data_IF_992945225699
#
_entry.id   IF_992945225699
#
_cell.length_a   1.000
_cell.length_b   1.000
_cell.length_c   1.000
_cell.angle_alpha   90.00
_cell.angle_beta   90.00
_cell.angle_gamma   90.00
#
_symmetry.space_group_name_H-M   'P 1'
#
loop_
_entity.id
_entity.type
_entity.pdbx_description
1 polymer ?
#
# COMPACT_ATOMS: atom_id res chain seq x y z
N UNK A 1 -4.85 -36.87 15.00
CA UNK A 1 -3.29 -37.30 14.63
C UNK A 1 -3.36 -36.71 13.16
N UNK A 2 -4.05 -36.55 11.50
CA UNK A 2 -3.23 -35.62 10.87
C UNK A 2 -2.66 -33.99 10.87
N UNK A 3 -3.77 -33.62 12.23
CA UNK A 3 -3.46 -32.19 12.52
C UNK A 3 -2.34 -31.84 13.34
N UNK A 4 -1.66 -33.10 14.57
CA UNK A 4 -0.70 -32.80 15.41
C UNK A 4 0.33 -33.20 14.62
N UNK A 5 0.30 -34.11 13.73
CA UNK A 5 1.92 -34.05 12.88
C UNK A 5 2.24 -32.90 11.90
N UNK A 6 1.15 -32.29 11.41
CA UNK A 6 1.18 -31.17 10.70
C UNK A 6 2.02 -29.77 11.82
N UNK A 7 1.30 -29.61 12.78
CA UNK A 7 1.42 -29.09 14.08
C UNK A 7 2.95 -29.10 14.53
N UNK A 8 3.19 -30.38 14.59
CA UNK A 8 4.66 -30.53 14.76
C UNK A 8 5.79 -30.32 13.51
N UNK A 9 5.35 -30.65 12.49
CA UNK A 9 6.27 -30.51 11.43
C UNK A 9 6.21 -28.60 11.15
N UNK A 10 5.41 -27.62 11.79
CA UNK A 10 5.83 -26.12 11.53
C UNK A 10 6.38 -25.93 12.71
N UNK A 11 6.07 -26.68 14.03
CA UNK A 11 7.05 -26.14 14.79
C UNK A 11 8.53 -26.42 15.01
N UNK A 12 8.68 -27.92 14.26
CA UNK A 12 10.21 -28.05 13.62
C UNK A 12 10.95 -27.12 12.92
N UNK A 13 10.02 -26.67 11.62
CA UNK A 13 10.15 -25.62 10.69
C UNK A 13 10.93 -24.17 11.37
N UNK A 14 10.02 -23.88 11.91
CA UNK A 14 10.39 -22.92 12.74
C UNK A 14 11.70 -22.88 13.70
N UNK A 15 11.89 -23.94 14.59
CA UNK A 15 12.97 -23.91 15.10
C UNK A 15 14.22 -24.22 14.24
N UNK A 16 14.12 -24.99 12.82
CA UNK A 16 15.30 -24.73 12.14
C UNK A 16 15.52 -23.70 11.22
N UNK A 17 14.51 -22.97 11.33
CA UNK A 17 15.12 -21.04 10.59
C UNK A 17 15.54 -20.58 11.48
N UNK A 18 15.02 -20.48 12.73
CA UNK A 18 15.79 -19.96 14.11
C UNK A 18 17.13 -20.66 14.23
N UNK A 19 17.44 -21.85 14.40
CA UNK A 19 18.94 -22.38 14.71
C UNK A 19 19.85 -21.89 12.88
N UNK A 20 19.13 -21.72 11.66
CA UNK A 20 19.73 -21.27 10.55
C UNK A 20 19.70 -19.71 10.61
N UNK A 21 19.66 -18.82 11.52
CA UNK A 21 19.75 -17.32 11.44
C UNK A 21 18.50 -16.50 11.12
N UNK A 22 17.46 -17.17 10.22
CA UNK A 22 16.37 -16.66 9.44
C UNK A 22 15.44 -16.22 10.77
N UNK A 23 15.77 -15.19 11.32
CA UNK A 23 14.66 -14.94 12.12
C UNK A 23 13.40 -13.38 11.50
N UNK A 24 13.65 -13.54 10.51
CA UNK A 24 12.62 -12.53 9.48
C UNK A 24 11.91 -13.36 8.51
N UNK A 25 10.78 -12.91 8.30
CA UNK A 25 10.12 -12.93 6.98
C UNK A 25 9.95 -11.72 6.46
N UNK A 26 10.18 -11.42 5.15
CA UNK A 26 9.94 -10.80 4.25
C UNK A 26 8.45 -10.77 3.23
N UNK A 27 7.49 -9.85 2.88
CA UNK A 27 6.29 -10.20 2.22
C UNK A 27 6.87 -10.06 0.65
N UNK A 28 6.33 -11.04 0.26
CA UNK A 28 6.96 -11.64 -1.42
C UNK A 28 5.18 -11.40 -2.28
N UNK A 29 5.57 -10.43 -3.43
CA UNK A 29 4.06 -10.60 -3.93
C UNK A 29 4.24 -11.54 -5.19
N UNK A 30 3.33 -12.01 -5.47
CA UNK A 30 2.66 -12.97 -6.77
C UNK A 30 1.98 -12.42 -7.27
N UNK A 31 2.64 -11.73 -8.84
CA UNK A 31 2.59 -10.52 -9.55
C UNK A 31 1.57 -11.28 -10.86
N UNK A 32 0.54 -10.71 -11.08
CA UNK A 32 0.28 -9.38 -10.57
C UNK A 32 -0.47 -9.48 -9.58
N UNK A 33 -0.26 -8.46 -8.46
CA UNK A 33 -1.07 -8.20 -6.91
C UNK A 33 -1.97 -7.67 -6.72
N UNK A 34 -2.72 -7.73 -5.70
CA UNK A 34 -3.86 -6.26 -5.72
C UNK A 34 -2.94 -5.17 -5.00
N UNK A 35 -3.82 -4.49 -5.49
CA UNK A 35 -3.33 -2.61 -4.82
C UNK A 35 -3.23 -2.99 -3.35
N UNK A 36 -4.10 -3.51 -2.73
CA UNK A 36 -3.77 -3.69 -1.23
C UNK A 36 -2.44 -4.67 -0.58
N UNK A 37 -2.23 -5.42 -1.01
CA UNK A 37 -0.90 -6.42 -1.51
C UNK A 37 0.21 -5.06 -1.39
N UNK A 38 0.24 -5.06 -2.22
CA UNK A 38 1.42 -4.10 -3.13
C UNK A 38 1.78 -2.76 -2.15
N UNK A 39 0.95 -2.25 -1.29
CA UNK A 39 1.85 -1.22 -0.21
C UNK A 39 2.35 -2.12 0.78
N UNK A 40 2.14 -3.44 0.99
CA UNK A 40 3.33 -3.95 1.87
C UNK A 40 3.65 -5.07 1.26
N UNK A 41 4.75 -4.72 0.05
CA UNK A 41 5.28 -5.22 -0.34
C UNK A 41 6.74 -4.86 -0.31
N UNK A 42 7.71 -5.87 0.15
CA UNK A 42 8.95 -5.98 1.15
C UNK A 42 9.17 -5.78 2.07
N UNK A 43 8.19 -5.56 2.93
CA UNK A 43 8.16 -5.41 4.23
C UNK A 43 8.51 -6.66 5.05
N UNK A 44 9.17 -6.17 6.03
CA UNK A 44 9.84 -7.59 7.12
C UNK A 44 9.39 -7.45 8.19
N UNK A 45 9.21 -8.90 8.80
CA UNK A 45 8.42 -9.24 10.06
C UNK A 45 9.56 -9.96 11.08
N UNK A 46 9.35 -10.08 12.12
CA UNK A 46 9.58 -10.81 13.02
C UNK A 46 8.90 -12.78 13.30
N UNK A 47 7.88 -12.52 13.01
CA UNK A 47 7.08 -13.59 12.69
C UNK A 47 6.16 -13.58 11.55
N UNK A 48 5.78 -14.85 11.45
CA UNK A 48 5.22 -15.17 10.26
C UNK A 48 3.39 -15.25 10.00
N UNK A 49 3.20 -14.67 11.37
CA UNK A 49 1.45 -14.47 11.64
C UNK A 49 1.41 -13.26 10.84
N UNK A 50 1.84 -12.69 9.53
CA UNK A 50 1.68 -11.59 8.79
C UNK A 50 1.06 -11.41 7.69
N UNK A 51 0.64 -12.96 6.96
CA UNK A 51 -0.11 -12.66 5.39
C UNK A 51 -1.35 -13.17 5.26
N UNK A 52 -2.49 -13.58 6.12
CA UNK A 52 -3.75 -13.74 6.18
C UNK A 52 -4.33 -12.15 6.58
N UNK A 53 -4.43 -11.26 5.52
CA UNK A 53 -4.60 -9.71 5.96
C UNK A 53 -6.00 -9.47 4.75
N UNK A 54 -6.55 -10.30 4.01
CA UNK A 54 -7.92 -9.93 3.53
C UNK A 54 -8.39 -11.42 2.46
N UNK A 55 -9.28 -11.76 2.36
CA UNK A 55 -9.49 -12.53 1.44
C UNK A 55 -9.11 -12.38 0.09
N UNK A 56 -8.49 -13.59 -0.79
CA UNK A 56 -8.02 -13.67 -1.82
C UNK A 56 -6.51 -13.06 -2.10
N UNK A 57 -6.14 -12.77 -0.73
CA UNK A 57 -4.52 -12.47 -0.56
C UNK A 57 -3.79 -13.91 -1.39
N UNK A 58 -2.97 -13.18 -2.23
CA UNK A 58 -1.92 -13.50 -3.28
C UNK A 58 -0.18 -13.84 -2.52
N UNK A 59 -0.14 -13.12 -1.56
CA UNK A 59 1.20 -12.91 -0.92
C UNK A 59 1.43 -13.81 -0.30
N UNK A 60 3.03 -14.46 -0.04
CA UNK A 60 4.17 -15.18 -0.16
C UNK A 60 4.82 -14.79 1.19
N UNK A 61 5.58 -15.49 1.96
CA UNK A 61 6.30 -15.33 2.65
C UNK A 61 7.98 -15.61 2.67
N UNK A 62 8.55 -15.12 2.15
CA UNK A 62 9.89 -16.09 2.37
C UNK A 62 11.29 -15.19 3.71
N UNK A 63 11.86 -16.12 3.99
CA UNK A 63 12.23 -16.74 5.50
C UNK A 63 13.71 -15.61 5.22
N UNK A 64 14.29 -14.84 5.64
CA UNK A 64 15.84 -13.99 5.66
C UNK A 64 16.35 -13.99 7.35
N UNK A 65 17.63 -13.78 6.85
CA UNK A 65 18.43 -13.39 8.03
C UNK A 65 18.44 -11.96 8.35
N UNK A 66 18.46 -11.26 7.80
CA UNK A 66 17.97 -9.63 7.74
C UNK A 66 17.58 -8.35 6.80
N UNK A 67 17.37 -7.45 6.98
CA UNK A 67 16.85 -6.38 6.02
C UNK A 67 18.10 -6.38 4.58
N UNK A 68 19.44 -6.64 5.39
CA UNK A 68 20.21 -6.82 4.09
C UNK A 68 20.02 -7.78 3.67
N UNK A 69 20.11 -9.56 3.81
CA UNK A 69 19.73 -10.56 3.22
C UNK A 69 18.96 -10.65 2.24
N UNK A 70 17.43 -9.83 2.80
CA UNK A 70 16.29 -10.04 1.74
C UNK A 70 16.46 -8.89 0.62
N UNK A 71 17.74 -7.78 0.73
CA UNK A 71 17.95 -6.66 -0.05
C UNK A 71 18.66 -7.56 -1.27
N UNK A 72 19.79 -8.31 -0.87
CA UNK A 72 20.98 -9.21 -1.52
C UNK A 72 20.91 -10.38 -2.53
N UNK A 73 19.17 -10.71 -1.76
CA UNK A 73 18.62 -11.76 -2.38
C UNK A 73 17.24 -11.34 -3.49
N UNK A 74 17.32 -10.39 -3.36
CA UNK A 74 15.79 -9.30 -4.45
C UNK A 74 15.10 -9.77 -3.84
N UNK A 75 14.42 -9.77 -2.65
CA UNK A 75 13.13 -10.28 -1.97
C UNK A 75 12.68 -9.14 -1.89
N UNK A 76 12.92 -7.74 -1.59
CA UNK A 76 12.47 -6.76 -1.42
C UNK A 76 12.16 -5.76 -3.10
N UNK A 77 10.53 -5.61 -2.57
CA UNK A 77 9.82 -5.10 -4.04
C UNK A 77 8.96 -3.52 -3.57
N UNK A 78 9.26 -2.63 -4.07
CA UNK A 78 8.98 -1.24 -3.36
C UNK A 78 7.21 -1.10 -4.09
N UNK A 79 6.33 -0.29 -3.47
CA UNK A 79 5.46 -0.13 -4.31
C UNK A 79 5.38 0.44 -5.82
N UNK A 80 7.06 1.64 -5.50
CA UNK A 80 6.84 2.15 -7.27
C UNK A 80 7.23 0.78 -7.75
N UNK A 81 8.33 -0.09 -8.15
CA UNK A 81 8.67 -1.01 -8.47
C UNK A 81 7.77 -1.72 -9.24
N UNK A 82 6.46 -1.83 -8.41
CA UNK A 82 5.69 -2.89 -8.92
C UNK A 82 4.46 -2.08 -9.44
N UNK A 83 4.42 -1.12 -9.54
CA UNK A 83 3.65 0.21 -10.30
C UNK A 83 4.80 0.51 -11.87
N UNK A 84 6.04 0.45 -11.62
CA UNK A 84 6.88 0.40 -12.45
C UNK A 84 6.72 -0.73 -13.67
N UNK A 85 6.69 -2.07 -12.86
CA UNK A 85 6.90 -3.48 -13.74
C UNK A 85 5.02 -3.77 -14.24
N UNK A 86 4.18 -3.07 -13.74
CA UNK A 86 2.39 -3.46 -14.62
C UNK A 86 2.00 -4.79 -13.28
N UNK A 87 2.65 -4.61 -12.14
CA UNK A 87 2.33 -5.76 -10.85
C UNK A 87 1.23 -5.80 -10.44
N UNK A 88 0.56 -4.33 -10.18
CA UNK A 88 -0.60 -4.19 -9.87
C UNK A 88 -2.02 -4.31 -9.95
N UNK A 89 -2.68 -4.77 -9.58
CA UNK A 89 -3.93 -4.66 -10.26
C UNK A 89 -4.77 -4.08 -9.61
N UNK A 90 -6.04 -4.08 -9.76
CA UNK A 90 -7.10 -3.12 -8.95
C UNK A 90 -6.96 -1.65 -8.72
N UNK A 91 -6.17 -1.52 -9.42
CA UNK A 91 -6.04 0.45 -9.52
C UNK A 91 -7.24 1.06 -10.43
N UNK A 92 -8.07 2.18 -10.15
CA UNK A 92 -8.67 2.65 -11.23
C UNK A 92 -7.86 3.75 -11.86
N UNK A 93 -8.29 4.49 -12.83
CA UNK A 93 -7.87 4.87 -14.30
C UNK A 93 -7.00 6.39 -13.47
N UNK A 94 -8.34 7.11 -12.75
CA UNK A 94 -7.37 7.88 -11.60
C UNK A 94 -6.54 7.82 -10.86
N UNK A 95 -6.71 6.79 -10.30
CA UNK A 95 -5.25 6.51 -9.12
C UNK A 95 -4.29 6.23 -10.35
N UNK A 96 -4.21 5.36 -11.30
CA UNK A 96 -3.54 5.20 -12.45
C UNK A 96 -2.38 6.22 -12.44
N UNK A 97 -3.65 7.39 -13.11
CA UNK A 97 -3.11 8.72 -13.44
C UNK A 97 -2.18 9.47 -12.88
N UNK A 98 -2.86 9.52 -11.35
CA UNK A 98 -2.22 10.12 -10.26
C UNK A 98 -0.70 9.37 -10.11
N UNK A 99 -0.56 8.52 -9.95
CA UNK A 99 0.63 8.13 -9.98
C UNK A 99 1.68 8.11 -11.04
N UNK A 100 1.12 8.63 -12.52
CA UNK A 100 1.94 8.90 -13.68
C UNK A 100 2.23 10.13 -13.61
N UNK A 101 1.25 11.17 -13.12
CA UNK A 101 1.87 12.59 -12.55
C UNK A 101 2.46 12.69 -11.34
N UNK A 102 3.08 11.59 -11.04
CA UNK A 102 3.97 11.51 -10.05
C UNK A 102 3.86 11.32 -8.27
N UNK A 103 2.54 11.10 -7.82
CA UNK A 103 2.05 10.37 -6.75
C UNK A 103 2.60 9.52 -6.22
N UNK A 104 2.98 9.38 -4.99
CA UNK A 104 3.15 8.72 -4.56
C UNK A 104 2.22 6.84 -3.99
N UNK A 105 2.55 6.11 -4.49
CA UNK A 105 2.03 5.17 -4.71
C UNK A 105 1.49 4.15 -3.75
N UNK A 106 1.71 4.68 -2.47
CA UNK A 106 1.44 3.93 -1.25
C UNK A 106 0.18 4.94 -0.65
N UNK A 107 0.51 6.10 -0.78
CA UNK A 107 -0.41 7.33 -0.47
C UNK A 107 -1.81 7.59 -1.19
N UNK A 108 -1.84 6.83 -2.78
CA UNK A 108 -2.95 6.79 -3.72
C UNK A 108 -3.51 5.86 -3.16
N UNK A 109 -3.08 4.88 -2.85
CA UNK A 109 -3.98 3.21 -2.84
C UNK A 109 -4.53 3.56 -1.19
N UNK A 110 -3.73 3.78 -0.56
CA UNK A 110 -4.46 4.32 0.96
C UNK A 110 -5.15 5.59 1.09
N UNK A 111 -5.57 6.18 0.06
CA UNK A 111 -6.88 7.13 0.15
C UNK A 111 -7.71 6.43 -0.60
N UNK A 112 -7.77 5.06 -1.33
CA UNK A 112 -9.06 4.41 -0.73
C UNK A 112 -9.80 3.63 0.24
N UNK A 113 -9.07 3.72 1.40
CA UNK A 113 -9.52 3.32 2.72
C UNK A 113 -10.43 4.44 3.12
N UNK A 114 -11.69 4.24 3.73
CA UNK A 114 -12.41 5.40 4.66
C UNK A 114 -13.25 6.25 4.08
N UNK A 115 -13.34 5.54 2.53
CA UNK A 115 -14.34 6.57 1.61
C UNK A 115 -15.54 7.52 1.77
N UNK A 116 -16.11 8.45 1.72
CA UNK A 116 -16.80 9.08 2.43
C UNK A 116 -17.65 9.97 1.11
N UNK A 117 -19.26 10.43 1.41
CA UNK A 117 -19.19 11.57 0.27
C UNK A 117 -19.03 13.57 1.05
N UNK A 118 -18.79 13.99 0.49
CA UNK A 118 -19.11 15.38 0.52
C UNK A 118 -19.16 16.34 -0.18
N UNK A 119 -20.05 17.59 -0.47
CA UNK A 119 -20.05 18.40 -1.17
C UNK A 119 -19.08 19.31 -1.14
N UNK A 120 -18.35 19.37 -2.79
CA UNK A 120 -16.98 20.64 -2.25
C UNK A 120 -17.27 20.85 -4.07
N UNK A 121 -17.16 22.28 -4.14
CA UNK A 121 -17.01 23.39 -5.47
C UNK A 121 -18.31 22.98 -6.19
N UNK A 122 -19.33 22.55 -5.03
CA UNK A 122 -21.01 22.50 -5.93
C UNK A 122 -21.07 21.17 -6.70
N UNK A 123 -19.70 19.99 -6.21
CA UNK A 123 -19.89 19.26 -7.09
C UNK A 123 -20.30 17.76 -5.74
N UNK A 124 -20.60 16.72 -5.97
CA UNK A 124 -21.31 15.59 -4.78
C UNK A 124 -19.85 14.71 -5.39
N UNK A 125 -18.72 15.10 -4.43
CA UNK A 125 -17.42 14.22 -4.87
C UNK A 125 -16.87 12.88 -3.56
N UNK A 126 -16.13 11.99 -3.93
CA UNK A 126 -15.25 10.98 -3.05
C UNK A 126 -14.59 11.75 -2.35
N UNK A 127 -14.53 11.65 -1.04
CA UNK A 127 -13.34 12.33 0.08
C UNK A 127 -13.05 10.99 0.71
N UNK A 128 -11.51 10.91 0.88
CA UNK A 128 -10.96 10.44 2.07
C UNK A 128 -10.66 11.03 3.10
N UNK A 129 -10.77 9.78 4.69
CA UNK A 129 -10.01 10.27 5.62
C UNK A 129 -8.63 9.78 6.16
N UNK A 130 -8.00 9.33 4.95
CA UNK A 130 -6.95 8.64 5.18
C UNK A 130 -5.98 10.27 5.12
N UNK A 131 -5.22 10.40 6.34
CA UNK A 131 -3.74 11.58 6.11
C UNK A 131 -4.86 12.68 6.21
N UNK A 132 -5.69 12.70 6.94
CA UNK A 132 -6.52 13.99 7.68
C UNK A 132 -6.46 14.10 9.05
N UNK A 133 -6.14 12.94 9.88
CA UNK A 133 -5.70 12.42 11.39
C UNK A 133 -4.87 14.15 12.11
N UNK A 134 -4.91 14.82 12.90
CA UNK A 134 -4.40 15.94 13.56
C UNK A 134 -2.97 15.83 13.28
N UNK A 135 -2.40 14.47 13.23
CA UNK A 135 -0.44 13.93 13.63
C UNK A 135 -0.20 13.76 12.20
N UNK A 136 -1.21 13.90 11.03
CA UNK A 136 -0.75 13.91 9.32
C UNK A 136 -0.26 14.78 9.17
N UNK A 137 0.80 15.08 8.04
CA UNK A 137 1.32 16.07 7.43
C UNK A 137 0.46 17.12 6.65
N UNK A 138 -0.37 16.56 6.06
CA UNK A 138 -1.70 17.35 5.13
C UNK A 138 -2.18 17.58 5.61
N UNK A 139 -3.07 17.23 7.03
CA UNK A 139 -3.78 18.04 8.39
C UNK A 139 -3.04 19.10 8.65
N UNK A 140 -1.86 19.05 8.91
CA UNK A 140 -1.04 20.22 9.52
C UNK A 140 -0.78 21.03 8.51
N UNK A 141 -1.10 21.11 7.38
CA UNK A 141 -0.56 22.39 6.56
C UNK A 141 -2.27 22.89 6.03
N UNK A 142 -3.24 22.01 6.12
CA UNK A 142 -4.70 22.74 5.68
C UNK A 142 -5.33 22.51 7.05
N UNK A 143 -5.04 23.54 8.02
CA UNK A 143 -5.98 23.19 9.27
C UNK A 143 -7.64 23.51 8.98
N UNK A 144 -8.00 23.93 8.20
CA UNK A 144 -9.16 24.34 7.77
C UNK A 144 -9.93 23.84 6.58
N UNK A 145 -9.35 22.91 6.11
CA UNK A 145 -9.78 21.70 5.11
C UNK A 145 -10.30 20.38 5.97
N UNK A 146 -11.65 20.53 5.92
CA UNK A 146 -11.90 19.37 7.30
C UNK A 146 -11.94 17.78 6.02
N UNK A 147 -11.88 18.02 4.94
CA UNK A 147 -11.61 16.94 4.04
C UNK A 147 -10.63 16.80 2.62
N UNK A 148 -10.48 15.54 2.53
CA UNK A 148 -9.10 15.50 1.00
C UNK A 148 -9.62 14.91 0.19
N UNK A 149 -9.92 15.49 -1.20
CA UNK A 149 -10.11 14.98 -2.08
C UNK A 149 -9.53 13.78 -2.61
N UNK A 150 -10.29 12.54 -3.10
CA UNK A 150 -9.53 11.70 -3.57
C UNK A 150 -8.98 12.18 -5.28
N UNK A 151 -8.00 11.12 -5.72
CA UNK A 151 -7.30 11.32 -7.40
C UNK A 151 -8.83 11.02 -8.12
N UNK A 152 -9.67 10.26 -7.97
CA UNK A 152 -10.68 10.08 -8.43
C UNK A 152 -11.14 11.69 -8.74
N UNK A 153 -11.83 12.12 -7.74
CA UNK A 153 -12.44 13.28 -7.74
C UNK A 153 -11.93 14.74 -8.05
N UNK A 154 -10.55 14.84 -8.00
CA UNK A 154 -9.51 15.47 -8.64
C UNK A 154 -9.79 15.79 -10.13
N UNK A 155 -9.60 14.67 -10.66
CA UNK A 155 -9.73 14.75 -11.80
C UNK A 155 -10.92 15.00 -12.66
N UNK A 156 -12.62 14.82 -11.85
CA UNK A 156 -13.86 14.86 -11.99
C UNK A 156 -14.10 16.52 -11.84
N UNK A 157 -13.27 17.14 -11.34
CA UNK A 157 -13.33 18.42 -11.17
C UNK A 157 -12.59 19.44 -11.73
N UNK A 158 -11.07 18.96 -11.91
CA UNK A 158 -10.12 19.65 -12.68
C UNK A 158 -10.53 20.23 -13.94
N UNK A 159 -10.32 21.40 -14.35
CA UNK A 159 -10.76 22.11 -15.40
C UNK A 159 -9.86 21.54 -16.88
N UNK A 160 -8.90 21.81 -16.56
CA UNK A 160 -7.66 20.39 -17.38
C UNK A 160 -7.01 20.03 -16.83
N UNK A 161 -5.39 19.56 -16.70
CA UNK A 161 -4.53 18.73 -16.78
C UNK A 161 -3.79 19.83 -15.16
N UNK A 162 -3.37 21.11 -15.46
CA UNK A 162 -2.86 21.97 -14.74
C UNK A 162 -3.32 22.23 -13.63
N UNK A 163 -4.31 22.40 -13.60
CA UNK A 163 -5.67 22.59 -12.34
C UNK A 163 -5.58 21.02 -11.56
N UNK A 164 -5.51 20.19 -12.27
CA UNK A 164 -5.73 19.10 -11.42
C UNK A 164 -4.14 18.64 -11.05
N UNK A 165 -3.52 18.80 -11.56
CA UNK A 165 -1.62 18.90 -10.98
C UNK A 165 -1.78 19.39 -9.75
N UNK A 166 -2.44 20.88 -9.79
CA UNK A 166 -2.65 21.80 -8.59
C UNK A 166 -3.51 21.23 -7.77
N UNK A 167 -4.63 20.89 -7.90
CA UNK A 167 -5.34 20.24 -6.96
C UNK A 167 -4.56 18.91 -6.33
N UNK A 168 -3.86 17.84 -7.21
CA UNK A 168 -3.24 16.90 -6.43
C UNK A 168 -2.34 17.52 -5.39
N UNK A 169 -1.38 18.98 -5.66
CA UNK A 169 -0.27 19.37 -4.61
C UNK A 169 -1.54 19.86 -3.60
N UNK A 170 -2.09 20.72 -3.69
CA UNK A 170 -3.23 21.03 -2.40
C UNK A 170 -3.79 20.11 -1.68
N UNK A 171 -3.90 19.08 -2.05
CA UNK A 171 -4.59 17.62 -1.69
C UNK A 171 -3.35 16.85 -1.23
N UNK A 172 -1.98 17.25 -0.93
CA UNK A 172 -0.99 16.29 -0.65
C UNK A 172 -0.30 15.21 -1.47
N UNK A 173 -1.00 14.65 -2.30
CA UNK A 173 -0.63 13.75 -3.00
C UNK A 173 0.75 14.23 -3.81
N UNK A 174 1.12 15.15 -4.69
CA UNK A 174 2.24 15.75 -5.02
C UNK A 174 3.10 16.68 -4.06
N UNK A 175 4.16 16.60 -4.33
CA UNK A 175 4.55 17.31 -2.96
C UNK A 175 5.79 18.08 -3.72
#
# INVERSE_FOLDING_TARGET
>A
MASEVQDAARSAGQAEMYAQGQAFYVRILVPPSCKRCTVLAGRIYRTDAAFDRHPGCDCTSESCASLQDALDRGLVVTPEDAFERGWIRDLTEAEMQAIRDGSDVTTVINSASGISTAEVFGHRVKVTRYGTTRRAAWRKRNPSRPVRLRPESIYEIAADREDALRLLRLYGYLT
#
